data_IF_207864584471
#
_entry.id   IF_207864584471
#
_cell.length_a   1.000
_cell.length_b   1.000
_cell.length_c   1.000
_cell.angle_alpha   90.00
_cell.angle_beta   90.00
_cell.angle_gamma   90.00
#
_symmetry.space_group_name_H-M   'P 1'
#
loop_
_entity.id
_entity.type
_entity.pdbx_description
1 polymer ?
#
# COMPACT_ATOMS: atom_id res chain seq x y z
N UNK A 1 20.69 -11.06 -21.09
CA UNK A 1 20.84 -11.67 -19.78
C UNK A 1 19.21 -10.75 -19.00
N UNK A 2 18.00 -11.62 -19.12
CA UNK A 2 16.72 -11.27 -18.38
C UNK A 2 16.68 -11.31 -17.29
N UNK A 3 16.76 -10.56 -16.12
CA UNK A 3 16.29 -10.97 -14.99
C UNK A 3 14.60 -10.48 -15.14
N UNK A 4 13.55 -11.95 -15.46
CA UNK A 4 12.52 -11.85 -15.21
C UNK A 4 12.05 -12.08 -13.76
N UNK A 5 11.74 -10.90 -13.17
CA UNK A 5 10.96 -10.90 -11.44
C UNK A 5 9.65 -11.46 -11.84
N UNK A 6 9.63 -12.18 -10.89
CA UNK A 6 8.00 -13.02 -11.09
C UNK A 6 7.21 -12.49 -9.34
N UNK A 7 6.54 -11.91 -9.57
CA UNK A 7 5.32 -10.93 -8.45
C UNK A 7 5.88 -11.37 -7.01
N UNK A 8 6.17 -10.40 -6.63
CA UNK A 8 5.82 -10.61 -4.96
C UNK A 8 4.33 -10.25 -4.85
N UNK A 9 4.34 -10.76 -3.42
CA UNK A 9 2.89 -10.98 -2.80
C UNK A 9 2.86 -9.93 -1.75
N UNK A 10 1.91 -9.29 -2.34
CA UNK A 10 1.31 -8.08 -1.67
C UNK A 10 0.00 -8.48 -1.00
N UNK A 11 0.02 -8.44 0.80
CA UNK A 11 -1.12 -8.77 1.76
C UNK A 11 -1.54 -7.61 2.13
N UNK A 12 -3.12 -7.12 1.36
CA UNK A 12 -3.59 -5.82 2.42
C UNK A 12 -3.99 -6.01 3.33
N UNK A 13 -3.98 -5.37 4.13
CA UNK A 13 -4.93 -5.43 5.49
C UNK A 13 -5.95 -4.39 5.95
N UNK A 14 -7.27 -4.90 5.69
CA UNK A 14 -8.34 -4.03 5.95
C UNK A 14 -8.66 -3.80 7.59
N UNK A 15 -8.23 -2.71 8.16
CA UNK A 15 -8.44 -2.29 10.02
C UNK A 15 -9.95 -1.46 10.00
N UNK A 16 -11.10 -1.38 10.11
CA UNK A 16 -12.28 -1.13 10.15
C UNK A 16 -12.02 -0.74 11.67
N UNK A 17 -11.89 0.79 11.53
CA UNK A 17 -12.08 1.51 13.37
C UNK A 17 -13.32 2.14 13.66
N UNK A 18 -13.86 1.43 15.03
CA UNK A 18 -15.30 2.02 14.94
C UNK A 18 -15.61 3.86 14.89
N UNK A 19 -15.33 4.53 14.16
CA UNK A 19 -16.18 5.75 14.32
C UNK A 19 -16.93 6.00 12.97
N UNK A 20 -18.21 6.88 12.68
CA UNK A 20 -19.10 7.27 11.31
C UNK A 20 -18.02 6.63 10.38
N UNK A 21 -18.34 5.56 9.78
CA UNK A 21 -17.70 4.62 8.59
C UNK A 21 -18.30 5.41 7.59
N UNK A 22 -17.86 6.30 6.98
CA UNK A 22 -18.63 6.49 5.35
C UNK A 22 -17.40 5.09 4.76
N UNK A 23 -18.63 4.38 4.59
CA UNK A 23 -18.45 2.88 3.69
C UNK A 23 -18.43 2.96 2.53
N UNK A 24 -16.64 3.04 2.60
CA UNK A 24 -15.75 2.92 1.50
C UNK A 24 -14.59 1.96 1.60
N UNK A 25 -14.99 1.44 0.37
CA UNK A 25 -14.16 0.22 0.09
C UNK A 25 -12.92 0.05 -0.69
N UNK A 26 -12.42 -0.87 -1.19
CA UNK A 26 -11.70 -1.37 -2.32
C UNK A 26 -12.60 -1.71 -3.16
N UNK A 27 -12.07 -0.93 -4.62
CA UNK A 27 -13.35 -1.58 -5.84
C UNK A 27 -12.55 -2.52 -6.62
N UNK A 28 -12.40 -3.40 -6.24
CA UNK A 28 -11.58 -5.02 -6.24
C UNK A 28 -10.25 -5.13 -5.58
N UNK A 29 -9.41 -5.48 -6.17
CA UNK A 29 -7.83 -6.10 -5.86
C UNK A 29 -7.54 -4.51 -6.65
N UNK A 30 -6.40 -4.33 -6.20
CA UNK A 30 -4.92 -3.76 -6.61
C UNK A 30 -4.90 -3.84 -7.69
N UNK A 31 -3.57 -3.09 -8.90
CA UNK A 31 -3.09 -3.56 -9.83
C UNK A 31 -1.85 -3.36 -9.04
N UNK A 32 -0.62 -4.51 -9.18
CA UNK A 32 0.85 -4.37 -8.84
C UNK A 32 1.64 -4.52 -9.81
N UNK A 33 2.37 -3.57 -9.63
CA UNK A 33 3.83 -3.66 -10.66
C UNK A 33 4.89 -3.64 -10.27
N UNK A 34 5.62 -4.77 -10.60
CA UNK A 34 7.07 -4.93 -10.01
C UNK A 34 7.92 -4.67 -10.76
N UNK A 35 8.61 -3.47 -10.27
CA UNK A 35 9.71 -2.90 -11.53
C UNK A 35 11.01 -3.34 -10.91
N UNK A 36 11.80 -3.38 -11.70
CA UNK A 36 13.32 -3.48 -11.34
C UNK A 36 14.20 -2.95 -9.67
N UNK A 37 13.35 -2.07 -9.35
CA UNK A 37 14.11 -1.57 -7.70
C UNK A 37 13.02 -0.80 -6.97
N UNK A 38 11.45 -1.34 -7.01
CA UNK A 38 10.49 -0.82 -6.69
C UNK A 38 8.67 -1.78 -7.00
N UNK A 39 8.51 -1.47 -6.33
CA UNK A 39 6.79 -1.97 -6.36
C UNK A 39 5.98 -0.87 -6.50
N UNK A 40 5.06 -0.76 -7.51
CA UNK A 40 3.87 0.45 -7.20
C UNK A 40 2.73 -0.60 -7.58
N UNK A 41 1.86 0.47 -6.48
CA UNK A 41 0.85 -0.22 -6.35
C UNK A 41 -0.02 0.52 -6.20
N UNK A 42 -0.91 0.45 -7.30
CA UNK A 42 -2.34 0.82 -7.73
C UNK A 42 -3.88 0.68 -7.12
N UNK A 43 -4.36 1.12 -6.17
CA UNK A 43 -5.42 0.96 -5.69
C UNK A 43 -6.96 1.69 -6.26
N UNK A 44 -7.71 1.38 -6.28
CA UNK A 44 -9.62 2.24 -6.60
C UNK A 44 -10.25 1.83 -5.21
N UNK A 45 -11.37 3.26 -5.44
CA UNK A 45 -12.28 2.98 -3.90
C UNK A 45 -13.40 3.03 -4.81
N UNK A 46 -14.72 2.64 -3.93
CA UNK A 46 -15.78 2.67 -4.40
C UNK A 46 -16.49 4.09 -4.16
N UNK A 47 -15.70 4.77 -3.13
CA UNK A 47 -16.58 6.37 -3.21
C UNK A 47 -15.17 7.28 -3.18
N UNK A 48 -14.60 8.42 -3.50
CA UNK A 48 -13.57 9.26 -3.06
C UNK A 48 -12.75 8.59 -2.13
N UNK A 49 -11.54 9.00 -2.08
CA UNK A 49 -10.13 8.32 -1.10
C UNK A 49 -9.74 9.71 -0.34
N UNK A 50 -9.97 9.81 0.83
CA UNK A 50 -9.18 10.14 2.11
C UNK A 50 -9.03 9.99 3.08
N UNK A 51 -7.44 9.77 3.38
CA UNK A 51 -6.95 9.12 3.99
C UNK A 51 -5.45 8.96 3.89
N UNK A 52 -5.09 7.89 4.53
CA UNK A 52 -3.08 7.64 4.27
C UNK A 52 -3.42 6.15 4.31
N UNK A 53 -2.02 6.12 3.29
CA UNK A 53 -1.94 4.55 2.80
C UNK A 53 -0.22 4.59 3.07
N UNK A 54 0.01 3.37 3.98
CA UNK A 54 1.62 3.14 4.55
C UNK A 54 1.42 1.31 4.80
N UNK A 55 2.64 1.39 4.72
CA UNK A 55 3.28 -0.43 5.35
C UNK A 55 3.25 -0.82 6.61
N UNK A 56 3.10 -1.85 6.71
CA UNK A 56 2.45 -1.68 8.01
C UNK A 56 3.86 -2.08 9.30
N UNK A 57 4.05 -1.68 9.89
CA UNK A 57 5.32 -1.20 10.71
C UNK A 57 6.26 -0.32 10.37
N UNK A 58 5.96 0.54 9.35
CA UNK A 58 6.86 1.43 8.75
C UNK A 58 6.00 3.49 8.87
N UNK A 59 5.04 3.29 9.33
CA UNK A 59 3.96 4.45 9.38
C UNK A 59 4.93 5.80 9.78
N UNK A 60 6.02 5.36 10.87
CA UNK A 60 7.11 6.61 11.09
C UNK A 60 7.88 7.18 9.99
N UNK A 61 8.38 6.63 8.73
CA UNK A 61 8.71 6.31 7.72
C UNK A 61 8.41 7.38 6.35
N UNK A 62 8.22 8.76 6.30
CA UNK A 62 7.66 9.44 5.57
C UNK A 62 7.57 8.23 4.28
N UNK A 63 8.73 8.12 3.03
CA UNK A 63 8.74 7.38 2.35
C UNK A 63 8.13 5.63 2.32
N UNK A 64 7.62 5.43 3.47
CA UNK A 64 6.47 4.64 3.73
C UNK A 64 5.38 4.61 3.61
N UNK A 65 4.85 5.99 3.35
CA UNK A 65 3.57 6.24 3.52
C UNK A 65 2.94 7.35 2.58
N UNK A 66 2.19 7.59 1.87
CA UNK A 66 1.47 8.13 1.34
C UNK A 66 -0.38 9.43 1.70
N UNK A 67 0.04 10.37 1.98
CA UNK A 67 -1.04 11.13 2.94
C UNK A 67 -1.42 11.22 1.45
N UNK A 68 -3.43 11.12 1.47
CA UNK A 68 -4.42 11.27 1.04
C UNK A 68 -5.21 12.76 0.92
N UNK A 69 -5.29 12.71 2.25
CA UNK A 69 -5.83 13.61 3.16
C UNK A 69 -5.82 15.49 2.53
N UNK A 70 -4.59 15.52 2.08
CA UNK A 70 -4.82 16.79 2.04
C UNK A 70 -4.83 17.39 0.40
N UNK A 71 -4.75 16.36 -1.09
CA UNK A 71 -5.43 16.21 -2.35
C UNK A 71 -6.64 16.73 -2.26
N UNK A 72 -6.61 18.08 -3.05
CA UNK A 72 -8.10 18.58 -3.35
C UNK A 72 -9.11 17.60 -4.11
N UNK A 73 -10.52 17.81 -3.89
CA UNK A 73 -11.37 16.78 -4.28
C UNK A 73 -11.40 16.53 -5.73
N UNK A 74 -10.01 16.61 -7.05
CA UNK A 74 -10.83 16.05 -7.78
C UNK A 74 -10.26 14.57 -8.25
N UNK A 75 -12.09 14.31 -7.85
CA UNK A 75 -12.31 12.77 -8.59
C UNK A 75 -11.29 11.30 -8.21
N UNK A 76 -9.90 11.55 -7.26
CA UNK A 76 -9.92 10.68 -7.43
C UNK A 76 -10.11 9.57 -6.28
N UNK A 77 -10.99 8.03 -6.99
CA UNK A 77 -11.47 7.01 -6.16
C UNK A 77 -10.08 5.99 -6.29
N UNK A 78 -9.29 6.73 -6.12
CA UNK A 78 -7.82 5.95 -6.48
C UNK A 78 -7.23 6.23 -6.07
N UNK A 79 -5.81 5.55 -5.54
CA UNK A 79 -4.62 5.78 -4.82
C UNK A 79 -4.19 4.91 -5.37
N UNK A 80 -2.25 5.48 -5.20
CA UNK A 80 -1.26 4.97 -5.84
C UNK A 80 -0.20 5.04 -4.50
N UNK A 81 1.10 4.02 -4.70
CA UNK A 81 2.35 3.94 -3.52
C UNK A 81 3.23 3.45 -4.34
N UNK A 82 4.67 3.65 -4.12
CA UNK A 82 5.64 2.72 -4.82
C UNK A 82 6.79 2.81 -3.44
N UNK A 83 7.19 1.49 -3.43
CA UNK A 83 7.67 1.04 -2.20
C UNK A 83 8.75 0.59 -2.82
N UNK A 84 10.47 1.15 -2.59
CA UNK A 84 11.85 0.17 -2.74
C UNK A 84 12.17 -0.95 -2.19
N UNK A 85 12.83 -1.77 -3.37
CA UNK A 85 12.77 -3.19 -3.10
C UNK A 85 13.81 -2.97 -1.64
N UNK A 86 13.60 -3.70 -0.65
CA UNK A 86 13.67 -4.02 0.77
C UNK A 86 13.82 -3.02 1.18
N UNK A 87 12.97 -2.16 1.48
CA UNK A 87 12.85 -0.71 2.10
C UNK A 87 11.44 -1.05 3.35
N UNK A 88 10.92 -0.03 3.82
CA UNK A 88 10.01 -0.14 4.56
C UNK A 88 9.22 -1.49 5.34
N UNK A 89 10.62 -2.18 5.77
CA UNK A 89 10.39 -3.35 6.44
C UNK A 89 9.79 -4.22 5.91
N UNK A 90 9.96 -4.54 4.55
CA UNK A 90 9.85 -5.38 3.15
C UNK A 90 10.61 -6.87 3.43
N UNK A 91 9.84 -7.40 4.11
CA UNK A 91 10.93 -9.43 3.95
C UNK A 91 10.74 -9.74 2.92
N UNK A 92 12.33 -10.28 2.51
CA UNK A 92 12.99 -10.74 1.69
C UNK A 92 13.13 -12.24 1.87
N UNK A 93 12.57 -12.78 0.86
CA UNK A 93 12.89 -14.67 0.96
C UNK A 93 13.38 -15.11 -0.56
N UNK A 94 14.68 -16.22 -0.49
CA UNK A 94 14.94 -16.33 -1.31
C UNK A 94 14.45 -17.75 -1.41
N UNK A 95 13.49 -18.28 -2.89
CA UNK A 95 12.87 -19.35 -3.21
C UNK A 95 13.99 -20.11 -4.05
N UNK A 96 14.00 -21.35 -3.86
CA UNK A 96 14.94 -22.09 -4.45
C UNK A 96 14.26 -23.12 -5.47
N UNK A 97 12.84 -22.84 -5.67
CA UNK A 97 12.60 -23.23 -7.25
C UNK A 97 11.27 -22.48 -7.65
N UNK A 98 11.11 -22.14 -8.59
CA UNK A 98 12.37 -21.49 -9.51
C UNK A 98 13.22 -20.67 -8.73
N UNK A 99 14.56 -20.77 -8.74
CA UNK A 99 15.44 -19.74 -8.27
C UNK A 99 14.87 -17.99 -8.57
N UNK A 100 15.06 -18.02 -7.47
CA UNK A 100 14.42 -16.28 -7.32
C UNK A 100 14.38 -15.31 -5.77
N UNK A 101 13.57 -14.14 -5.53
CA UNK A 101 13.47 -13.48 -4.48
C UNK A 101 12.30 -13.20 -4.23
N UNK A 102 11.44 -13.33 -3.34
CA UNK A 102 10.38 -13.15 -2.84
C UNK A 102 10.52 -12.05 -2.09
N UNK A 103 9.09 -10.83 -2.26
CA UNK A 103 9.56 -9.57 -1.43
C UNK A 103 7.39 -9.65 -0.86
N UNK A 104 7.71 -9.79 0.25
CA UNK A 104 6.37 -9.53 1.13
C UNK A 104 6.54 -8.11 1.83
N UNK A 105 5.18 -7.67 1.81
CA UNK A 105 4.96 -6.43 2.29
C UNK A 105 3.25 -6.71 2.63
N UNK A 106 2.95 -5.85 3.86
CA UNK A 106 1.80 -5.90 4.30
C UNK A 106 1.04 -4.27 4.07
N UNK A 107 0.01 -3.94 2.92
CA UNK A 107 -0.26 -2.67 2.88
C UNK A 107 -1.55 -2.26 3.76
N UNK A 108 -1.59 -1.20 4.59
CA UNK A 108 -2.77 -0.65 5.36
C UNK A 108 -3.10 0.35 4.45
N UNK A 109 -4.53 0.84 4.21
CA UNK A 109 -4.90 1.57 3.53
C UNK A 109 -6.42 1.77 4.81
N UNK A 110 -6.38 3.26 5.06
CA UNK A 110 -6.61 3.81 6.17
C UNK A 110 -7.54 5.06 6.00
N UNK A 111 -8.81 4.55 5.91
CA UNK A 111 -10.19 5.78 5.48
C UNK A 111 -10.47 6.53 6.62
N UNK A 112 -9.46 6.38 7.77
CA UNK A 112 -10.14 7.45 8.72
C UNK A 112 -9.31 8.78 8.61
N UNK A 113 -9.92 9.76 8.76
CA UNK A 113 -9.14 11.46 9.03
C UNK A 113 -8.91 11.13 10.21
N UNK A 114 -7.22 11.57 10.01
CA UNK A 114 -6.71 10.90 11.21
C UNK A 114 -6.69 12.17 12.03
N UNK A 115 -7.49 11.79 13.31
CA UNK A 115 -7.97 12.74 14.57
C UNK A 115 -6.39 12.05 14.64
N UNK A 116 -5.63 12.81 15.48
CA UNK A 116 -3.96 12.95 16.24
C UNK A 116 -4.85 12.79 17.82
N UNK A 117 -5.05 11.58 17.94
CA UNK A 117 -5.34 11.30 19.85
C UNK A 117 -3.65 10.99 20.12
N UNK A 118 -3.50 12.67 20.28
CA UNK A 118 -2.23 12.99 21.57
C UNK A 118 -2.70 12.34 22.61
N UNK A 119 -2.31 11.45 23.41
CA UNK A 119 -1.88 11.44 24.60
C UNK A 119 -0.81 10.99 25.57
#
# INVERSE_FOLDING_TARGET
MQIGGRAGEVTIGTKSGLGIVENNELAGPPNIQCEAGAIEIHFRTTKQFSGKVYVKGSFNRPECRMDYSSKSPTSNQAGEIRIGHGSCNMDRQRTLAPDGVMFSIVLVISFHPVKIERI
#
